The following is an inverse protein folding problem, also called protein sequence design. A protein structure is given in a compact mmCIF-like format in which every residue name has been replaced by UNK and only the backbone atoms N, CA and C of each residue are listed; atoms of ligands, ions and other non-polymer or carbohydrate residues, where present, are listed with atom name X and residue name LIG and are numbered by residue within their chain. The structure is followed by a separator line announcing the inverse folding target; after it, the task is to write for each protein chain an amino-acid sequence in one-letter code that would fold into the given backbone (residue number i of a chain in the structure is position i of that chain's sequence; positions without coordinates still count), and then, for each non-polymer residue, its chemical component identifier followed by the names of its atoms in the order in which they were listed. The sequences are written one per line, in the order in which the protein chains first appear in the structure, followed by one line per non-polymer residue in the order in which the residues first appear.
data_IF_592679004909
#
_entry.id   IF_592679004909
#
_cell.length_a   1.000
_cell.length_b   1.000
_cell.length_c   1.000
_cell.angle_alpha   90.00
_cell.angle_beta   90.00
_cell.angle_gamma   90.00
#
_symmetry.space_group_name_H-M   'P 1'
#
loop_
_entity.id
_entity.type
_entity.pdbx_description
1 polymer ?
#
# COMPACT_ATOMS: atom_id res chain seq x y z
N UNK A 1 21.64 -10.15 -11.55
CA UNK A 1 20.52 -9.52 -11.05
C UNK A 1 19.05 -10.17 -12.13
N UNK A 2 18.51 -11.30 -11.97
CA UNK A 2 17.46 -11.41 -12.83
C UNK A 2 16.57 -10.37 -13.24
N UNK A 3 16.35 -9.83 -14.19
CA UNK A 3 15.45 -8.65 -14.39
C UNK A 3 13.87 -8.97 -13.64
N UNK A 4 13.03 -8.35 -12.90
CA UNK A 4 11.91 -8.16 -12.62
C UNK A 4 10.65 -8.43 -13.27
N UNK A 5 11.12 -7.49 -14.47
CA UNK A 5 10.09 -6.96 -15.59
C UNK A 5 10.44 -7.23 -16.84
N UNK A 6 10.15 -8.35 -17.65
CA UNK A 6 10.33 -8.60 -19.02
C UNK A 6 10.41 -7.58 -20.01
N UNK A 7 11.30 -7.72 -21.32
CA UNK A 7 11.78 -6.89 -22.20
C UNK A 7 9.79 -6.51 -22.98
N UNK A 8 9.30 -7.37 -22.68
CA UNK A 8 7.76 -7.84 -23.17
C UNK A 8 6.83 -6.82 -22.18
N UNK A 9 7.27 -6.86 -21.28
CA UNK A 9 6.40 -6.13 -20.10
C UNK A 9 6.75 -4.41 -20.43
N UNK A 10 7.88 -4.72 -20.51
CA UNK A 10 8.66 -2.71 -20.67
C UNK A 10 7.96 -2.27 -21.85
N UNK A 11 7.95 -3.13 -23.57
CA UNK A 11 6.98 -2.58 -24.14
C UNK A 11 5.71 -2.14 -24.33
N UNK A 12 5.13 -2.85 -23.32
CA UNK A 12 3.77 -2.85 -23.42
C UNK A 12 3.45 -1.24 -21.97
N UNK A 13 4.30 -1.39 -21.43
CA UNK A 13 4.39 0.28 -20.58
C UNK A 13 4.36 1.40 -21.33
N UNK A 14 5.10 1.64 -22.67
CA UNK A 14 5.24 2.97 -23.54
C UNK A 14 3.62 3.03 -24.19
N UNK A 15 2.77 1.95 -24.48
CA UNK A 15 1.79 2.10 -24.43
C UNK A 15 0.54 2.21 -23.72
N UNK A 16 1.07 1.99 -22.29
CA UNK A 16 -0.05 2.32 -21.42
C UNK A 16 -0.55 4.04 -21.26
N UNK A 17 -1.81 4.13 -20.97
CA UNK A 17 -2.40 5.76 -21.01
C UNK A 17 -3.05 5.16 -19.74
N UNK A 18 -2.68 5.93 -18.81
CA UNK A 18 -3.57 5.64 -17.39
C UNK A 18 -5.69 6.35 -17.79
N UNK A 19 -6.48 6.29 -17.28
CA UNK A 19 -8.02 6.59 -17.54
C UNK A 19 -8.43 6.27 -16.04
N UNK A 20 -9.43 7.41 -15.78
CA UNK A 20 -10.06 6.99 -14.37
C UNK A 20 -11.37 7.75 -14.73
N UNK A 21 -12.61 6.45 -14.27
CA UNK A 21 -13.67 7.31 -14.56
C UNK A 21 -14.33 8.30 -13.14
N UNK A 22 -13.86 9.17 -13.67
CA UNK A 22 -14.78 10.25 -12.71
C UNK A 22 -13.74 11.11 -11.79
N UNK A 23 -14.05 12.41 -10.93
CA UNK A 23 -13.29 13.07 -9.90
C UNK A 23 -14.09 12.83 -8.26
N UNK A 24 -13.56 12.21 -7.56
CA UNK A 24 -14.31 12.07 -6.04
C UNK A 24 -14.83 13.42 -5.57
N UNK A 25 -15.30 13.76 -4.66
CA UNK A 25 -15.86 15.04 -4.10
C UNK A 25 -14.53 15.85 -3.36
N UNK A 26 -14.18 15.47 -2.96
CA UNK A 26 -12.95 15.71 -1.90
C UNK A 26 -11.59 15.93 -2.99
N UNK A 27 -11.92 15.41 -3.92
CA UNK A 27 -10.72 15.41 -5.16
C UNK A 27 -10.95 16.97 -6.04
N UNK A 28 -12.27 17.05 -5.94
CA UNK A 28 -13.13 18.06 -6.56
C UNK A 28 -12.33 19.86 -5.98
N UNK A 29 -12.26 19.52 -4.44
CA UNK A 29 -11.65 20.95 -4.00
C UNK A 29 -10.43 21.31 -3.19
N UNK A 30 -9.66 19.62 -3.22
CA UNK A 30 -8.27 19.33 -3.23
C UNK A 30 -7.63 20.42 -4.39
N UNK A 31 -8.23 19.94 -5.52
CA UNK A 31 -7.78 20.12 -6.70
C UNK A 31 -7.53 21.98 -6.94
N UNK A 32 -8.22 22.46 -6.72
CA UNK A 32 -7.92 23.92 -6.56
C UNK A 32 -6.50 24.05 -5.33
N UNK A 33 -6.68 23.73 -4.24
CA UNK A 33 -4.98 23.58 -3.73
C UNK A 33 -3.87 23.43 -4.11
N UNK A 34 -4.42 22.12 -4.88
CA UNK A 34 -2.88 21.36 -5.46
C UNK A 34 -2.82 22.29 -6.49
N UNK A 35 -3.56 22.63 -7.37
CA UNK A 35 -3.48 23.44 -8.68
C UNK A 35 -2.58 24.78 -8.46
N UNK A 36 -2.80 25.68 -7.27
CA UNK A 36 -2.66 26.49 -6.74
C UNK A 36 -0.55 26.60 -6.05
N UNK A 37 -0.86 25.15 -5.30
CA UNK A 37 0.38 24.58 -4.85
C UNK A 37 1.37 24.53 -5.95
N UNK A 38 1.16 23.74 -6.96
CA UNK A 38 2.02 23.18 -7.87
C UNK A 38 2.75 24.66 -8.72
N UNK A 39 1.87 25.81 -9.01
CA UNK A 39 2.36 27.25 -9.21
C UNK A 39 3.30 27.90 -8.72
N UNK A 40 3.37 27.41 -7.17
CA UNK A 40 4.64 27.92 -6.42
C UNK A 40 5.66 27.20 -6.48
N UNK A 41 5.94 26.20 -6.98
CA UNK A 41 7.18 24.95 -6.93
C UNK A 41 8.27 25.57 -8.22
N UNK A 42 9.12 25.28 -7.99
CA UNK A 42 9.88 26.01 -8.56
C UNK A 42 10.12 24.88 -9.89
N UNK A 43 10.49 25.55 -11.58
CA UNK A 43 10.84 24.20 -12.36
C UNK A 43 11.67 23.08 -12.34
N UNK A 44 12.49 23.13 -11.43
CA UNK A 44 13.28 21.99 -11.42
C UNK A 44 13.04 20.65 -9.99
N UNK A 45 11.95 21.27 -9.22
CA UNK A 45 11.33 19.90 -8.78
C UNK A 45 10.61 18.89 -9.83
N UNK A 46 11.22 17.64 -10.00
CA UNK A 46 10.69 16.28 -10.67
C UNK A 46 9.32 15.95 -9.52
N UNK A 47 8.33 15.43 -10.22
CA UNK A 47 7.35 15.26 -9.75
C UNK A 47 7.30 13.92 -9.03
N UNK A 48 7.67 12.89 -9.02
CA UNK A 48 8.32 11.59 -8.77
C UNK A 48 9.21 11.84 -7.05
N UNK A 49 10.12 13.13 -7.00
CA UNK A 49 10.56 13.90 -5.97
C UNK A 49 9.24 14.26 -5.04
N UNK A 50 8.54 14.92 -5.19
CA UNK A 50 7.56 15.46 -3.89
C UNK A 50 6.81 14.43 -3.51
N UNK A 51 6.54 13.12 -4.43
CA UNK A 51 5.93 11.62 -3.77
C UNK A 51 6.70 11.24 -3.45
N UNK A 52 7.79 10.94 -2.84
CA UNK A 52 9.01 10.71 -2.60
C UNK A 52 9.26 11.30 -0.87
N UNK A 53 9.17 12.10 -1.55
CA UNK A 53 9.60 12.76 0.20
C UNK A 53 8.32 12.91 0.55
N UNK A 54 7.09 13.34 0.99
CA UNK A 54 5.80 13.08 1.30
C UNK A 54 5.87 11.55 1.93
N UNK A 55 6.08 10.61 1.30
CA UNK A 55 6.36 9.43 1.58
C UNK A 55 6.81 8.82 2.69
N UNK A 56 8.21 9.88 2.86
CA UNK A 56 9.07 9.91 3.72
C UNK A 56 9.10 10.19 4.94
N UNK A 57 8.17 11.55 4.59
CA UNK A 57 7.61 12.56 5.76
C UNK A 57 6.19 11.61 6.36
N UNK A 58 5.38 10.91 5.82
CA UNK A 58 5.11 9.79 6.45
C UNK A 58 5.29 8.88 7.11
N UNK A 59 6.42 8.29 6.64
CA UNK A 59 6.75 7.06 7.12
C UNK A 59 7.47 7.72 8.84
N UNK A 60 7.90 8.88 8.54
CA UNK A 60 8.74 9.32 10.05
C UNK A 60 7.85 9.41 10.94
N UNK A 61 6.94 10.01 10.56
CA UNK A 61 5.77 10.99 11.35
C UNK A 61 5.06 9.76 11.92
N UNK A 62 4.43 8.70 10.70
CA UNK A 62 3.61 7.20 11.54
C UNK A 62 5.23 6.44 12.10
N UNK A 63 6.25 6.63 12.06
CA UNK A 63 6.74 5.53 12.89
C UNK A 63 7.28 6.37 14.52
N UNK A 64 7.38 7.42 14.83
CA UNK A 64 7.45 8.37 16.03
C UNK A 64 5.61 8.27 16.71
N UNK A 65 4.52 7.96 15.99
CA UNK A 65 3.51 7.39 16.57
C UNK A 65 3.53 5.94 17.20
N UNK A 66 3.85 5.51 15.85
CA UNK A 66 4.66 3.85 16.74
C UNK A 66 5.40 3.85 17.62
N UNK A 67 6.41 4.00 17.62
CA UNK A 67 7.26 4.34 19.37
C UNK A 67 6.95 5.08 20.31
N UNK A 68 5.36 5.65 20.58
CA UNK A 68 4.80 6.28 21.35
C UNK A 68 3.57 5.71 21.87
N UNK A 69 3.33 4.30 20.72
CA UNK A 69 1.96 3.86 21.26
C UNK A 69 2.42 2.32 20.30
N UNK A 70 3.16 1.49 21.13
CA UNK A 70 3.52 0.35 20.19
C UNK A 70 2.45 -0.77 20.02
N UNK A 71 0.99 -0.92 20.96
CA UNK A 71 0.32 -1.63 21.10
C UNK A 71 -1.31 -1.13 20.73
N UNK A 72 -1.10 0.13 20.01
CA UNK A 72 -2.22 1.23 19.79
C UNK A 72 -3.07 1.04 21.23
N UNK A 73 -2.76 1.13 22.41
CA UNK A 73 -3.76 1.13 23.67
C UNK A 73 -3.18 2.47 24.37
N UNK A 74 -1.45 3.15 24.46
CA UNK A 74 -1.49 3.77 24.55
C UNK A 74 -1.24 5.07 24.24
N UNK A 75 -1.18 5.83 25.15
CA UNK A 75 -1.53 7.65 25.19
C UNK A 75 -0.43 8.47 24.31
N UNK A 76 -0.49 8.77 23.20
CA UNK A 76 0.42 9.19 22.52
C UNK A 76 0.52 10.89 23.09
N UNK A 77 1.87 11.52 22.76
CA UNK A 77 1.76 13.28 23.50
C UNK A 77 0.86 13.77 22.44
N UNK A 78 0.15 14.99 22.53
CA UNK A 78 -0.67 15.77 21.46
C UNK A 78 -0.09 15.90 20.54
N UNK A 79 0.92 16.40 20.70
CA UNK A 79 1.91 16.86 19.56
C UNK A 79 2.66 15.69 18.58
N UNK A 80 2.79 14.36 18.91
CA UNK A 80 2.78 13.72 17.90
C UNK A 80 1.36 12.97 17.14
N UNK A 81 0.17 13.44 17.70
CA UNK A 81 -0.48 13.06 17.17
C UNK A 81 -0.90 14.10 16.22
N UNK A 82 -0.91 15.50 16.58
CA UNK A 82 -0.85 16.65 15.35
C UNK A 82 0.16 16.63 13.85
N UNK A 83 1.82 15.55 14.45
CA UNK A 83 2.60 15.68 13.59
C UNK A 83 2.28 14.74 13.03
N UNK A 84 1.51 13.57 13.23
CA UNK A 84 0.98 12.55 12.59
C UNK A 84 -0.16 13.31 11.32
N UNK A 85 -1.17 13.44 11.50
CA UNK A 85 -2.38 14.48 11.05
C UNK A 85 -1.43 15.27 9.84
N UNK A 86 -0.63 16.17 9.97
CA UNK A 86 0.17 16.98 9.54
C UNK A 86 1.09 16.05 8.27
N UNK A 87 1.67 15.35 8.88
CA UNK A 87 2.68 14.19 8.11
C UNK A 87 1.72 13.57 6.77
N UNK A 88 0.63 12.96 7.71
CA UNK A 88 -0.54 12.34 6.14
C UNK A 88 -0.89 13.13 5.43
N UNK A 89 -1.80 14.87 5.98
CA UNK A 89 -1.96 15.75 5.41
C UNK A 89 -0.96 16.37 4.41
N UNK A 90 0.11 16.66 4.48
CA UNK A 90 1.63 16.96 3.45
C UNK A 90 1.78 15.89 2.61
N UNK A 91 1.64 14.58 2.68
CA UNK A 91 2.04 13.32 2.09
C UNK A 91 0.56 13.43 0.78
N UNK A 92 -0.59 13.40 1.22
CA UNK A 92 -1.75 13.37 0.74
C UNK A 92 -1.46 14.38 -0.63
N UNK A 93 -1.17 15.88 -0.24
CA UNK A 93 -1.03 16.94 -0.67
C UNK A 93 -0.21 16.54 -1.83
N UNK A 94 1.19 16.44 -1.17
CA UNK A 94 2.18 16.57 -2.35
C UNK A 94 2.55 15.15 -3.23
N UNK A 95 1.64 13.90 -2.89
CA UNK A 95 1.09 13.65 -3.97
C UNK A 95 0.03 13.51 -5.12
N UNK A 96 -0.69 14.61 -4.45
CA UNK A 96 -2.15 14.82 -5.63
C UNK A 96 -1.17 16.03 -6.37
N UNK A 97 -0.12 16.38 -6.12
CA UNK A 97 0.86 17.55 -6.85
C UNK A 97 1.69 16.76 -7.46
N UNK A 98 1.68 15.87 -7.69
CA UNK A 98 2.79 14.58 -8.27
C UNK A 98 2.16 14.64 -9.62
N UNK A 99 1.31 14.25 -9.81
CA UNK A 99 0.50 13.71 -11.28
C UNK A 99 -0.90 13.62 -10.61
N UNK A 100 -1.81 13.59 -11.37
CA UNK A 100 -3.40 13.84 -10.93
C UNK A 100 -3.81 12.07 -11.19
N UNK A 101 -3.61 11.82 -9.98
CA UNK A 101 -3.61 9.88 -9.69
C UNK A 101 -3.33 10.27 -8.06
N UNK A 102 -4.34 10.82 -7.33
CA UNK A 102 -4.21 10.56 -5.72
C UNK A 102 -4.25 8.72 -5.64
N UNK A 103 -3.53 8.25 -4.96
CA UNK A 103 -4.42 7.01 -3.88
C UNK A 103 -3.40 5.89 -4.00
N UNK A 104 -1.91 6.06 -2.82
CA UNK A 104 -1.58 4.85 -2.58
C UNK A 104 -0.88 5.30 -0.93
N UNK A 105 -2.10 5.65 0.04
CA UNK A 105 -2.02 4.97 1.32
C UNK A 105 -2.63 4.11 2.25
N UNK A 106 -3.13 3.18 1.95
CA UNK A 106 -4.21 2.20 2.87
C UNK A 106 -3.62 1.71 4.53
N UNK A 107 -2.70 1.47 4.26
CA UNK A 107 -1.98 0.80 5.21
C UNK A 107 -1.58 1.91 6.30
N UNK A 108 -0.76 2.48 6.10
CA UNK A 108 -0.25 3.47 6.85
C UNK A 108 -1.45 4.57 7.65
N UNK A 109 -1.56 4.83 6.77
CA UNK A 109 -3.08 5.66 7.18
C UNK A 109 -3.91 5.11 8.04
N UNK A 110 -4.21 3.55 7.71
CA UNK A 110 -5.19 2.51 8.61
C UNK A 110 -4.25 2.61 9.87
N UNK A 111 -3.10 2.37 10.20
CA UNK A 111 -2.20 2.09 11.54
C UNK A 111 -2.41 3.93 12.00
N UNK A 112 -2.18 4.81 11.54
CA UNK A 112 -2.14 5.89 12.03
C UNK A 112 -3.63 6.34 12.56
N UNK A 113 -4.52 5.80 11.92
CA UNK A 113 -6.20 6.22 12.60
C UNK A 113 -6.01 5.49 13.60
N UNK A 114 -5.69 3.59 14.15
CA UNK A 114 -6.03 3.33 14.58
C UNK A 114 -5.26 3.53 15.88
N UNK A 115 -4.38 3.76 15.90
CA UNK A 115 -3.15 4.34 17.22
C UNK A 115 -3.71 5.59 17.82
N UNK A 116 -4.46 6.54 16.65
CA UNK A 116 -5.36 7.79 17.26
C UNK A 116 -6.61 7.61 17.92
N UNK A 117 -7.40 6.52 17.03
CA UNK A 117 -8.62 6.09 18.03
C UNK A 117 -8.46 5.36 19.30
N UNK A 118 -7.52 5.16 19.76
CA UNK A 118 -7.44 4.13 20.72
C UNK A 118 -8.09 2.40 20.49
N UNK A 119 -7.93 2.06 19.51
CA UNK A 119 -8.24 1.39 18.80
C UNK A 119 -8.18 -0.33 19.24
N UNK A 120 -6.87 -0.34 19.84
CA UNK A 120 -6.03 -1.30 20.51
C UNK A 120 -7.05 -2.03 22.10
N UNK A 121 -7.84 -0.71 22.66
CA UNK A 121 -8.22 -1.71 23.40
C UNK A 121 -9.59 -2.81 23.79
N UNK A 122 -9.83 -2.88 22.14
CA UNK A 122 -10.68 -3.76 21.11
C UNK A 122 -9.57 -4.76 20.68
N UNK A 123 -8.95 -5.69 20.57
CA UNK A 123 -7.89 -5.86 19.66
C UNK A 123 -8.06 -7.16 18.26
N UNK A 124 -9.83 -7.45 19.04
CA UNK A 124 -10.51 -8.27 17.72
C UNK A 124 -10.81 -7.18 16.73
N UNK A 125 -11.68 -6.10 17.23
CA UNK A 125 -11.99 -5.10 16.07
C UNK A 125 -10.71 -4.28 15.24
N UNK A 126 -9.24 -4.29 16.00
CA UNK A 126 -8.05 -3.70 15.64
C UNK A 126 -7.66 -4.31 14.57
N UNK A 127 -7.26 -5.98 14.57
CA UNK A 127 -7.31 -6.79 13.49
C UNK A 127 -8.42 -6.48 12.43
N UNK A 128 -9.44 -6.72 12.77
CA UNK A 128 -10.82 -6.74 11.55
C UNK A 128 -10.51 -5.67 10.86
N UNK A 129 -10.60 -4.19 11.62
CA UNK A 129 -10.41 -3.42 10.77
C UNK A 129 -9.44 -3.40 9.53
N UNK A 130 -7.95 -3.11 10.15
CA UNK A 130 -7.15 -2.87 9.41
C UNK A 130 -6.78 -3.89 8.16
N UNK A 131 -7.12 -4.78 8.52
CA UNK A 131 -7.20 -6.58 7.30
C UNK A 131 -8.00 -6.07 6.38
N UNK A 132 -9.64 -5.68 7.16
CA UNK A 132 -11.04 -5.26 6.12
C UNK A 132 -10.33 -3.87 5.33
N UNK A 133 -9.54 -2.96 5.71
CA UNK A 133 -9.02 -2.09 5.18
C UNK A 133 -8.42 -2.03 4.03
N UNK A 134 -6.79 -2.88 4.29
CA UNK A 134 -6.39 -3.84 3.55
C UNK A 134 -6.89 -4.44 2.15
N UNK A 135 -7.74 -5.38 3.05
CA UNK A 135 -8.21 -6.15 1.72
C UNK A 135 -9.29 -5.18 0.72
N UNK A 136 -10.14 -4.05 1.26
CA UNK A 136 -10.71 -2.98 -0.04
C UNK A 136 -9.69 -2.56 -0.53
N UNK A 137 -8.93 -1.89 -0.02
CA UNK A 137 -7.57 -1.46 -0.95
C UNK A 137 -7.33 -2.15 -2.02
N UNK A 138 -6.64 -3.00 -1.70
CA UNK A 138 -6.24 -4.39 -2.91
C UNK A 138 -7.45 -4.48 -3.70
N UNK A 139 -9.10 -4.86 -3.28
CA UNK A 139 -9.87 -4.86 -3.84
C UNK A 139 -10.06 -4.07 -5.55
N UNK A 140 -9.77 -2.64 -4.98
CA UNK A 140 -9.76 -1.70 -5.30
C UNK A 140 -9.19 -1.39 -6.90
N UNK A 141 -7.68 -1.95 -6.75
CA UNK A 141 -6.58 -2.14 -7.03
C UNK A 141 -6.69 -3.02 -8.44
N UNK A 142 -7.19 -4.41 -7.66
CA UNK A 142 -7.84 -5.29 -8.28
C UNK A 142 -8.91 -5.24 -9.44
N UNK A 143 -10.01 -4.46 -9.03
CA UNK A 143 -10.74 -3.63 -10.13
C UNK A 143 -10.66 -3.28 -11.22
N UNK A 144 -9.35 -2.31 -11.08
CA UNK A 144 -8.57 -1.74 -11.72
C UNK A 144 -7.61 -2.36 -13.16
N UNK A 145 -7.17 -3.53 -12.18
CA UNK A 145 -5.92 -4.46 -13.31
C UNK A 145 -7.41 -5.49 -14.29
N UNK A 146 -8.91 -5.77 -13.83
CA UNK A 146 -9.57 -6.28 -14.88
C UNK A 146 -10.07 -5.09 -16.03
N UNK A 147 -10.87 -3.64 -15.23
CA UNK A 147 -11.48 -2.96 -15.59
C UNK A 147 -10.60 -1.69 -17.09
N UNK A 148 -8.85 -1.62 -16.80
CA UNK A 148 -8.55 -1.05 -17.31
C UNK A 148 -8.73 0.19 -16.52
N UNK A 149 -9.67 0.46 -15.62
CA UNK A 149 -9.69 2.26 -15.47
C UNK A 149 -10.25 2.37 -13.62
N UNK A 150 -9.63 3.16 -13.74
CA UNK A 150 -9.61 3.51 -11.73
C UNK A 150 -10.81 4.27 -11.47
N UNK A 151 -11.70 3.63 -10.59
CA UNK A 151 -12.82 4.28 -10.01
C UNK A 151 -12.03 5.14 -8.74
N UNK A 152 -13.12 6.14 -8.72
CA UNK A 152 -12.45 7.17 -7.57
C UNK A 152 -13.14 6.25 -5.89
N UNK A 153 -12.37 6.23 -5.12
CA UNK A 153 -12.74 6.00 -3.52
C UNK A 153 -13.82 7.13 -3.20
N UNK A 154 -14.90 6.63 -2.33
CA UNK A 154 -16.34 7.31 -1.77
C UNK A 154 -15.40 7.68 -0.06
N UNK A 155 -15.34 8.92 0.01
CA UNK A 155 -14.79 9.69 1.03
C UNK A 155 -14.03 8.99 1.61
N UNK A 156 -12.72 10.46 2.14
CA UNK A 156 -11.71 9.79 3.22
C UNK A 156 -12.24 8.76 4.56
N UNK A 157 -11.91 7.87 4.57
CA UNK A 157 -12.14 7.06 5.76
C UNK A 157 -11.72 7.80 7.13
N UNK A 158 -10.68 8.32 7.06
CA UNK A 158 -10.26 9.61 8.48
C UNK A 158 -11.97 10.29 9.12
N UNK A 159 -12.88 10.71 7.75
CA UNK A 159 -13.43 11.34 8.46
C UNK A 159 -14.67 10.91 8.59
N UNK A 160 -15.06 9.33 8.46
CA UNK A 160 -16.08 8.56 8.80
C UNK A 160 -15.66 8.09 9.93
N UNK A 161 -17.05 8.30 11.56
CA UNK A 161 -16.98 7.73 12.71
C UNK A 161 -16.96 5.87 12.34
N UNK A 162 -16.37 4.87 13.27
CA UNK A 162 -15.93 3.80 13.22
C UNK A 162 -16.96 3.02 12.60
N UNK A 163 -18.29 3.03 12.90
CA UNK A 163 -19.59 2.24 12.51
C UNK A 163 -19.35 2.68 10.71
N UNK A 164 -19.41 3.89 10.27
CA UNK A 164 -19.64 4.93 8.79
C UNK A 164 -18.20 4.18 8.54
N UNK A 165 -17.13 3.63 8.89
CA UNK A 165 -16.18 2.65 8.20
C UNK A 165 -16.38 1.74 7.99
N UNK A 166 -16.97 0.99 8.67
CA UNK A 166 -17.14 -0.53 8.79
C UNK A 166 -18.27 -0.29 7.47
N UNK A 167 -19.29 0.36 7.21
CA UNK A 167 -20.39 0.30 6.14
C UNK A 167 -19.89 0.49 5.20
N UNK A 168 -19.18 2.02 4.92
CA UNK A 168 -18.55 2.33 3.44
C UNK A 168 -17.64 1.27 3.09
N UNK A 169 -16.64 0.57 3.40
CA UNK A 169 -15.73 -0.43 3.56
C UNK A 169 -16.48 -1.43 3.19
N UNK A 170 -17.21 -2.41 3.79
CA UNK A 170 -18.39 -3.48 3.00
C UNK A 170 -18.73 -3.31 1.44
N UNK A 171 -19.78 -1.79 1.78
CA UNK A 171 -20.38 -1.43 0.30
C UNK A 171 -19.67 -1.29 -0.99
N UNK A 172 -18.06 -1.05 -0.66
CA UNK A 172 -16.93 -1.09 -1.69
C UNK A 172 -16.45 -2.30 -2.14
N UNK A 173 -16.58 -3.31 -1.02
CA UNK A 173 -16.32 -4.47 -1.48
C UNK A 173 -17.07 -4.91 -2.12
N UNK A 174 -18.27 -5.10 -1.78
CA UNK A 174 -19.50 -5.53 -2.61
C UNK A 174 -19.82 -4.76 -3.71
N UNK A 175 -18.94 -3.50 -4.18
CA UNK A 175 -18.79 -3.03 -5.32
C UNK A 175 -18.48 -3.79 -6.01
N UNK A 176 -16.85 -3.84 -5.54
CA UNK A 176 -15.97 -4.29 -6.27
C UNK A 176 -16.05 -5.70 -6.68
N UNK A 177 -16.34 -6.37 -6.05
CA UNK A 177 -16.68 -7.88 -6.46
C UNK A 177 -17.42 -8.12 -7.65
N UNK A 178 -18.74 -6.93 -7.52
CA UNK A 178 -19.53 -7.52 -8.41
C UNK A 178 -19.29 -6.85 -9.70
N UNK A 179 -18.03 -5.84 -10.25
CA UNK A 179 -17.28 -5.07 -10.89
C UNK A 179 -16.44 -6.33 -11.46
N UNK A 180 -15.57 -7.44 -10.68
CA UNK A 180 -14.39 -7.64 -11.07
C UNK A 180 -15.42 -9.53 -11.28
N UNK A 181 -16.45 -9.94 -11.16
CA UNK A 181 -17.02 -11.03 -11.33
C UNK A 181 -17.56 -10.82 -12.99
N UNK A 182 -18.16 -9.40 -13.11
CA UNK A 182 -18.95 -9.16 -14.53
C UNK A 182 -18.04 -9.09 -15.45
N UNK A 183 -16.93 -8.57 -15.37
CA UNK A 183 -15.75 -8.33 -16.39
C UNK A 183 -15.01 -9.91 -16.27
N UNK A 184 -14.85 -10.80 -15.31
CA UNK A 184 -14.88 -12.29 -15.52
C UNK A 184 -15.75 -13.19 -16.87
N UNK A 185 -16.81 -12.80 -16.07
CA UNK A 185 -18.18 -13.14 -17.12
C UNK A 185 -18.10 -12.76 -18.58
N UNK A 186 -17.96 -11.60 -18.81
CA UNK A 186 -17.22 -10.89 -19.89
C UNK A 186 -16.10 -11.21 -21.08
N UNK A 187 -15.13 -11.11 -20.33
CA UNK A 187 -13.79 -11.41 -21.43
C UNK A 187 -13.21 -12.97 -20.54
N UNK A 188 -13.14 -12.98 -19.59
CA UNK A 188 -12.47 -14.48 -19.38
C UNK A 188 -11.31 -14.19 -18.61
N UNK A 189 -11.00 -12.95 -18.03
CA UNK A 189 -10.00 -12.03 -16.93
C UNK A 189 -9.60 -13.45 -15.63
N UNK A 190 -8.71 -13.24 -15.86
CA UNK A 190 -7.80 -14.60 -14.48
C UNK A 190 -8.22 -13.90 -13.01
N UNK A 191 -8.86 -14.99 -12.16
CA UNK A 191 -8.91 -14.76 -10.54
C UNK A 191 -7.31 -14.70 -10.03
N UNK A 192 -6.44 -15.18 -10.55
CA UNK A 192 -4.95 -14.95 -9.42
C UNK A 192 -4.81 -13.88 -8.94
N UNK A 193 -5.00 -12.42 -8.90
CA UNK A 193 -5.27 -11.79 -7.63
C UNK A 193 -5.54 -11.73 -6.67
N UNK A 194 -6.81 -12.18 -6.44
CA UNK A 194 -7.88 -13.00 -5.35
C UNK A 194 -6.75 -13.81 -4.58
N UNK A 195 -6.52 -14.75 -4.87
CA UNK A 195 -5.42 -15.98 -4.24
C UNK A 195 -4.47 -15.35 -3.54
N UNK A 196 -3.31 -14.47 -4.30
CA UNK A 196 -2.20 -14.05 -4.07
C UNK A 196 -2.69 -12.88 -2.41
N UNK A 197 -3.95 -12.29 -2.72
CA UNK A 197 -4.18 -11.36 -0.95
C UNK A 197 -4.90 -12.56 -0.43
N UNK A 198 -5.41 -13.53 -0.66
CA UNK A 198 -6.09 -14.46 0.37
C UNK A 198 -5.00 -14.88 1.31
N UNK A 199 -4.11 -15.61 0.89
CA UNK A 199 -2.68 -15.82 1.69
C UNK A 199 -2.37 -15.17 3.12
N UNK A 200 -1.68 -14.26 2.82
CA UNK A 200 -1.26 -13.09 3.86
C UNK A 200 -2.51 -13.03 5.03
N UNK A 201 -3.69 -12.41 4.35
CA UNK A 201 -4.66 -12.30 5.15
C UNK A 201 -5.00 -13.54 5.77
N UNK A 202 -5.16 -15.19 4.83
CA UNK A 202 -5.08 -16.22 6.05
C UNK A 202 -4.23 -16.47 6.99
N UNK A 203 -3.10 -16.23 6.67
CA UNK A 203 -1.99 -16.81 7.59
C UNK A 203 -2.15 -15.47 8.71
N UNK A 204 -2.54 -14.61 8.36
CA UNK A 204 -2.69 -13.51 9.48
C UNK A 204 -3.36 -14.23 10.89
N UNK A 205 -4.84 -14.81 10.14
CA UNK A 205 -5.87 -15.02 10.81
C UNK A 205 -5.91 -16.41 12.07
N UNK A 206 -4.81 -17.22 11.13
CA UNK A 206 -4.10 -18.61 11.98
C UNK A 206 -3.32 -17.97 12.90
N UNK A 207 -2.25 -16.82 12.44
CA UNK A 207 -1.43 -17.01 13.44
C UNK A 207 -2.11 -16.03 14.61
N UNK A 208 -3.17 -15.40 14.45
CA UNK A 208 -4.15 -14.61 15.54
C UNK A 208 -4.61 -15.49 16.39
N UNK A 209 -5.09 -16.23 15.94
CA UNK A 209 -5.71 -17.44 16.56
C UNK A 209 -5.39 -18.15 16.55
N UNK A 210 -4.06 -18.76 17.06
CA UNK A 210 -3.15 -20.04 17.05
C UNK A 210 -1.92 -19.68 17.94
N UNK A 211 -1.63 -18.32 18.12
CA UNK A 211 0.10 -17.61 19.21
C UNK A 211 -0.56 -17.79 20.72
N UNK A 212 0.48 -19.14 21.10
CA UNK A 212 0.76 -19.18 22.22
C UNK A 212 0.80 -18.04 23.53
N UNK A 213 1.81 -17.11 22.26
CA UNK A 213 2.48 -15.93 22.92
C UNK A 213 1.45 -14.62 22.99
N UNK A 214 0.81 -14.70 22.34
CA UNK A 214 -0.59 -13.76 21.91
C UNK A 214 0.37 -12.43 21.43
N UNK A 215 1.20 -12.60 20.13
CA UNK A 215 2.19 -11.77 19.96
C UNK A 215 1.64 -10.90 19.29
N UNK A 216 0.21 -10.52 18.57
CA UNK A 216 -0.27 -9.30 18.31
C UNK A 216 -0.45 -8.71 19.08
N UNK A 217 -1.15 -9.23 20.98
CA UNK A 217 -1.82 -8.43 21.64
C UNK A 217 -0.64 -7.10 22.24
N UNK A 218 0.30 -7.94 22.02
CA UNK A 218 1.62 -7.74 22.87
C UNK A 218 2.94 -6.91 22.05
N UNK A 219 2.37 -6.80 20.76
CA UNK A 219 2.76 -6.04 19.33
C UNK A 219 2.56 -5.52 18.11
N UNK A 220 1.29 -4.90 18.04
CA UNK A 220 -0.09 -5.08 17.85
C UNK A 220 0.45 -4.08 16.21
N UNK A 221 1.37 -2.84 16.63
CA UNK A 221 1.84 -2.22 15.77
C UNK A 221 3.17 -2.66 14.46
N UNK A 222 3.76 -3.62 15.14
CA UNK A 222 4.96 -4.31 15.11
C UNK A 222 4.37 -5.25 13.54
N UNK A 223 3.51 -6.26 14.32
CA UNK A 223 2.61 -7.52 13.54
C UNK A 223 1.85 -6.82 12.69
N UNK A 224 1.06 -5.52 12.73
CA UNK A 224 0.56 -4.86 11.38
C UNK A 224 1.33 -4.40 10.67
N UNK A 225 2.52 -3.53 10.62
CA UNK A 225 3.87 -2.94 10.04
C UNK A 225 4.00 -4.30 8.82
N UNK A 226 4.29 -5.67 9.25
CA UNK A 226 5.18 -6.71 8.56
C UNK A 226 4.04 -7.16 7.81
N UNK A 227 2.45 -7.44 8.31
CA UNK A 227 1.87 -7.60 6.79
C UNK A 227 1.37 -6.64 6.48
N UNK A 228 1.23 -5.34 6.60
CA UNK A 228 1.22 -4.06 5.68
C UNK A 228 1.99 -4.06 5.15
N UNK A 229 3.34 -4.47 4.83
CA UNK A 229 4.36 -4.19 4.28
C UNK A 229 4.39 -5.19 3.21
N UNK A 230 4.08 -6.73 3.53
CA UNK A 230 3.43 -7.81 2.57
C UNK A 230 2.50 -7.55 1.91
N UNK A 231 1.21 -6.91 2.18
CA UNK A 231 0.45 -6.99 1.61
C UNK A 231 0.38 -5.38 0.21
N UNK A 232 1.25 -4.60 1.01
CA UNK A 232 1.47 -3.81 0.31
C UNK A 232 2.83 -3.69 -1.15
N UNK A 233 3.45 -5.23 -1.01
CA UNK A 233 4.27 -5.46 -2.15
C UNK A 233 3.50 -6.21 -3.24
N UNK A 234 2.50 -6.97 -2.61
CA UNK A 234 1.69 -7.95 -2.99
C UNK A 234 1.05 -7.08 -4.20
N UNK A 235 0.00 -5.47 -4.07
CA UNK A 235 -0.52 -4.56 -4.05
C UNK A 235 0.49 -3.73 -5.24
N UNK A 236 1.81 -3.64 -4.94
CA UNK A 236 2.15 -2.93 -5.95
C UNK A 236 2.66 -3.72 -7.06
N UNK A 237 3.01 -5.13 -7.36
CA UNK A 237 2.76 -6.14 -8.32
C UNK A 237 1.84 -6.34 -9.15
N UNK A 238 0.66 -6.17 -8.48
CA UNK A 238 -0.63 -5.90 -9.15
C UNK A 238 -0.70 -4.75 -9.62
N UNK A 239 -0.54 -3.60 -9.74
CA UNK A 239 -0.82 -2.52 -10.34
C UNK A 239 0.14 -2.35 -11.07
N UNK A 240 1.48 -2.84 -10.97
CA UNK A 240 2.49 -3.03 -12.17
C UNK A 240 2.00 -4.10 -13.28
N UNK A 241 1.19 -5.30 -12.86
CA UNK A 241 0.64 -5.91 -13.84
C UNK A 241 -0.57 -5.59 -14.84
N UNK A 242 -1.53 -4.86 -14.00
CA UNK A 242 -2.06 -3.79 -14.54
C UNK A 242 -1.59 -2.79 -15.75
N UNK A 243 -0.85 -2.12 -15.30
CA UNK A 243 0.16 -1.28 -15.91
C UNK A 243 1.23 -2.17 -17.93
N UNK A 244 1.17 -3.04 -16.87
CA UNK A 244 2.26 -4.10 -18.05
C UNK A 244 1.37 -5.20 -19.18
N UNK A 245 0.21 -4.85 -18.58
CA UNK A 245 -0.79 -5.45 -18.91
C UNK A 245 -0.27 -7.30 -18.97
N UNK A 246 -0.18 -7.39 -18.19
CA UNK A 246 0.31 -9.00 -17.49
C UNK A 246 -0.38 -9.98 -16.59
N UNK A 247 0.04 -11.37 -16.86
CA UNK A 247 -0.22 -11.81 -15.67
C UNK A 247 0.37 -11.75 -14.11
N UNK A 248 -0.49 -12.16 -12.93
CA UNK A 248 -0.31 -11.77 -12.01
C UNK A 248 0.22 -12.95 -11.86
N UNK A 249 1.91 -13.67 -10.82
CA UNK A 249 1.82 -14.67 -10.50
C UNK A 249 1.30 -14.70 -9.27
N UNK A 250 0.86 -16.25 -8.54
CA UNK A 250 0.12 -16.29 -6.99
C UNK A 250 0.96 -16.39 -5.72
N UNK A 251 2.60 -16.88 -6.06
CA UNK A 251 3.10 -16.44 -5.11
C UNK A 251 4.15 -15.60 -5.55
N UNK A 252 4.59 -14.80 -3.95
CA UNK A 252 5.48 -13.59 -4.16
C UNK A 252 6.39 -14.09 -2.89
N UNK A 253 7.61 -13.42 -3.23
CA UNK A 253 8.96 -13.26 -1.91
C UNK A 253 8.74 -12.58 -0.75
N UNK A 254 7.23 -11.67 -0.93
CA UNK A 254 6.85 -11.34 0.83
C UNK A 254 6.05 -12.37 1.31
N UNK A 255 5.14 -13.55 0.73
CA UNK A 255 5.08 -14.33 1.85
C UNK A 255 6.04 -15.26 2.80
N UNK A 256 6.79 -15.25 2.46
CA UNK A 256 8.43 -16.28 2.87
C UNK A 256 8.19 -15.48 4.50
N UNK A 257 8.21 -14.21 4.46
CA UNK A 257 7.76 -13.79 6.02
C UNK A 257 6.58 -14.07 7.01
N UNK A 258 5.61 -13.62 6.39
CA UNK A 258 4.27 -14.87 6.86
C UNK A 258 4.44 -16.12 7.30
N UNK A 259 5.01 -16.73 6.05
CA UNK A 259 4.79 -18.23 6.06
C UNK A 259 6.11 -18.72 7.09
N UNK A 260 7.00 -17.83 7.29
CA UNK A 260 8.11 -18.18 8.13
C UNK A 260 7.66 -18.04 9.93
N UNK A 261 6.82 -16.88 10.10
CA UNK A 261 6.31 -16.73 11.22
C UNK A 261 5.41 -17.67 11.60
N UNK A 262 4.60 -18.59 10.75
CA UNK A 262 3.62 -19.56 10.69
C UNK A 262 4.49 -20.35 11.28
N UNK A 263 5.52 -21.26 10.48
CA UNK A 263 6.31 -22.23 11.18
C UNK A 263 7.08 -21.99 11.78
N UNK A 264 7.55 -21.31 12.62
CA UNK A 264 7.45 -20.32 13.92
C UNK A 264 6.89 -21.49 15.10
N UNK A 265 5.42 -21.07 14.65
CA UNK A 265 4.46 -21.19 15.77
C UNK A 265 4.08 -22.87 15.54
N UNK A 266 4.16 -23.30 14.55
CA UNK A 266 3.57 -24.53 13.88
C UNK A 266 4.79 -25.86 15.10
N UNK A 267 6.27 -25.25 14.54
CA UNK A 267 7.36 -25.90 15.25
C UNK A 267 7.67 -25.80 16.76
N UNK A 268 6.25 -25.45 17.33
CA UNK A 268 6.02 -24.78 18.68
C UNK A 268 7.54 -24.11 19.61
N UNK A 269 7.55 -22.65 18.63
CA UNK A 269 8.28 -21.74 19.09
C UNK A 269 9.90 -22.08 19.72
N UNK A 270 10.50 -22.29 18.54
CA UNK A 270 11.91 -22.81 18.69
C UNK A 270 13.22 -21.91 19.26
N UNK A 271 12.26 -20.73 18.84
CA UNK A 271 12.91 -19.07 18.93
C UNK A 271 11.73 -18.05 19.30
N UNK A 272 11.83 -17.13 19.78
CA UNK A 272 11.00 -16.16 20.79
C UNK A 272 9.82 -15.50 19.37
N UNK A 273 9.12 -15.89 19.05
CA UNK A 273 8.29 -15.21 18.21
C UNK A 273 7.97 -13.73 18.00
N UNK A 274 8.29 -13.01 18.94
CA UNK A 274 8.74 -11.72 18.64
C UNK A 274 10.23 -11.40 17.88
N UNK A 275 11.24 -12.05 18.23
CA UNK A 275 12.70 -11.90 17.64
C UNK A 275 11.97 -12.23 16.20
N UNK A 276 11.47 -13.58 15.30
CA UNK A 276 10.81 -13.75 14.47
C UNK A 276 10.25 -12.63 13.67
N UNK A 277 9.21 -12.03 14.23
CA UNK A 277 8.32 -11.29 13.78
C UNK A 277 9.33 -10.10 13.25
N UNK A 278 10.55 -9.34 14.14
CA UNK A 278 11.34 -8.38 13.84
C UNK A 278 12.29 -8.87 12.70
N UNK A 279 12.11 -10.23 12.60
CA UNK A 279 13.28 -10.62 11.02
C UNK A 279 12.68 -10.65 10.20
N UNK A 280 11.33 -10.93 10.18
CA UNK A 280 10.53 -11.19 8.85
C UNK A 280 10.12 -9.49 8.47
N UNK A 281 9.89 -8.37 9.39
CA UNK A 281 9.83 -7.20 8.84
C UNK A 281 10.96 -6.44 8.29
N UNK A 282 12.05 -7.10 8.78
CA UNK A 282 13.34 -6.19 8.41
C UNK A 282 13.37 -7.19 6.94
N UNK A 283 12.62 -8.56 6.64
CA UNK A 283 13.32 -9.13 5.00
C UNK A 283 12.32 -8.28 4.45
N UNK A 284 10.66 -7.91 4.66
CA UNK A 284 9.88 -7.97 3.69
C UNK A 284 10.26 -6.13 3.48
N UNK A 285 10.77 -5.81 4.43
CA UNK A 285 11.27 -3.98 4.12
C UNK A 285 11.87 -4.24 2.95
N UNK A 286 13.33 -4.64 3.19
CA UNK A 286 13.69 -4.93 2.19
C UNK A 286 14.01 -5.15 1.29
N UNK A 287 12.80 -6.87 1.15
CA UNK A 287 12.04 -7.48 -0.17
C UNK A 287 11.50 -6.62 -0.88
N UNK A 288 10.40 -5.70 -0.09
CA UNK A 288 10.03 -4.70 -0.82
C UNK A 288 10.81 -3.37 -1.45
N UNK A 289 11.39 -2.85 -0.82
CA UNK A 289 12.91 -1.93 -1.03
C UNK A 289 13.02 -1.81 -2.57
N UNK A 290 13.93 -3.71 -2.12
CA UNK A 290 14.67 -3.82 -3.91
C UNK A 290 13.76 -4.11 -4.68
N UNK A 291 12.48 -4.29 -4.66
CA UNK A 291 12.00 -4.82 -5.52
C UNK A 291 11.33 -3.49 -6.23
N UNK A 292 10.76 -2.39 -5.37
CA UNK A 292 10.58 -0.83 -5.93
C UNK A 292 11.88 0.06 -6.99
N UNK A 293 12.72 -0.22 -6.09
CA UNK A 293 14.05 0.20 -6.47
C UNK A 293 14.38 -0.72 -7.65
N UNK A 294 14.38 -1.85 -7.82
CA UNK A 294 14.81 -2.49 -9.45
C UNK A 294 13.18 -2.38 -10.44
N UNK A 295 12.62 -2.14 -9.73
CA UNK A 295 11.18 -1.69 -11.20
C UNK A 295 11.31 0.22 -11.41
N UNK A 296 11.64 0.69 -10.68
CA UNK A 296 11.59 2.01 -11.04
C UNK A 296 13.32 2.15 -11.92
N UNK A 297 14.34 1.53 -11.35
CA UNK A 297 15.71 1.57 -12.33
C UNK A 297 15.41 0.71 -13.56
N UNK A 298 14.92 -0.13 -13.91
CA UNK A 298 14.19 -0.73 -15.20
C UNK A 298 13.46 0.16 -16.26
N UNK A 299 12.20 0.59 -14.97
CA UNK A 299 11.62 1.59 -16.24
C UNK A 299 12.22 2.34 -16.97
N UNK A 300 13.51 3.36 -15.97
CA UNK A 300 13.91 4.18 -16.17
C UNK A 300 14.72 4.05 -17.51
N UNK A 301 15.42 3.29 -16.89
CA UNK A 301 16.48 2.58 -18.36
C UNK A 301 15.54 2.77 -19.60
N UNK A 302 14.63 2.28 -19.53
CA UNK A 302 13.87 1.88 -20.54
C UNK A 302 13.54 2.64 -21.80
N UNK A 303 12.90 3.65 -20.46
CA UNK A 303 12.06 5.33 -21.37
C UNK A 303 13.28 6.10 -21.15
N UNK A 304 14.51 5.98 -20.79
CA UNK A 304 15.59 6.83 -20.93
C UNK A 304 15.49 8.36 -20.21
N UNK A 305 14.96 8.09 -19.18
CA UNK A 305 14.77 9.28 -18.22
C UNK A 305 15.42 9.37 -16.78
N UNK A 306 15.58 9.97 -16.01
CA UNK A 306 15.94 9.82 -14.64
C UNK A 306 14.40 9.58 -13.86
N UNK A 307 14.79 9.15 -12.42
CA UNK A 307 13.54 8.80 -11.47
C UNK A 307 12.92 10.22 -11.07
N UNK A 308 14.15 10.64 -11.02
CA UNK A 308 13.65 12.24 -9.98
C UNK A 308 14.46 13.42 -10.23
N UNK A 309 15.18 13.45 -11.90
CA UNK A 309 14.97 14.52 -12.55
C UNK A 309 14.45 14.83 -13.80
N UNK A 310 13.86 16.27 -14.24
CA UNK A 310 12.92 16.04 -15.30
C UNK A 310 14.04 16.18 -16.46
N UNK A 311 15.28 16.00 -16.87
CA UNK A 311 16.08 15.97 -18.19
C UNK A 311 16.31 14.83 -18.79
N UNK A 312 16.13 14.27 -19.49
CA UNK A 312 16.65 13.42 -20.72
C UNK A 312 17.98 12.63 -20.45
N UNK A 313 18.35 11.16 -19.93
CA UNK A 313 19.96 10.83 -19.88
C UNK A 313 20.28 10.95 -21.51
N UNK A 314 21.62 11.89 -21.24
CA UNK A 314 22.52 11.68 -22.41
C UNK A 314 22.20 10.42 -23.21
N UNK A 315 22.09 10.90 -24.43
CA UNK A 315 22.59 9.73 -25.76
C UNK A 315 23.16 8.21 -25.64
N UNK A 316 23.44 7.49 -25.14
CA UNK A 316 24.48 6.74 -24.85
C UNK A 316 24.18 6.54 -26.60
N UNK A 317 25.57 7.40 -27.29
CA UNK A 317 25.42 6.58 -28.15
C UNK A 317 26.69 5.29 -28.73
N UNK A 318 25.74 3.87 -29.15
CA UNK A 318 26.29 3.04 -29.02
C UNK A 318 26.65 2.42 -30.33
N UNK A 319 28.40 3.40 -29.98
CA UNK A 319 29.15 3.08 -30.89
C UNK A 319 29.20 1.69 -31.25
#
# INVERSE_FOLDING_TARGET
MTPVLSEAQLKRLEVHKYSVSGVSVTQRVLQVLWSWLVEKLPMWVAPNLLTMAGFVLNVVTSLLLICHAPTAKEEAPVWVYMSCALGVFLYQTLDGMDGKQARRTGILLAVATACATKVGQTPDLLFFMIFLTSFVFYCTHWETYVTGTMQPGVLPVAATGLFATVVVTLWKVCGNFRTILREKTSSGGSLSPGVAILFPICVACIIYGTSSSHLFLDHSCLFLLMFGLAIAKVTNKLIVAHITKSEMTLLDSSMFGPGVLLLSQCCGGVISEHIVLWACLIYVTADLALYCFSVCDQICDHLDIYCFSITSKPSQRRY
#
